data_IF_792962290438
#
_entry.id   IF_792962290438
#
_cell.length_a   1.000
_cell.length_b   1.000
_cell.length_c   1.000
_cell.angle_alpha   90.00
_cell.angle_beta   90.00
_cell.angle_gamma   90.00
#
_symmetry.space_group_name_H-M   'P 1'
#
loop_
_entity.id
_entity.type
_entity.pdbx_description
1 polymer ?
#
# COMPACT_ATOMS: atom_id res chain seq x y z
N UNK A 1 4.31 -17.79 -8.36
CA UNK A 1 3.60 -17.34 -9.02
C UNK A 1 3.97 -17.69 -10.76
N UNK A 2 3.03 -18.24 -11.03
CA UNK A 2 3.89 -18.75 -13.01
C UNK A 2 2.37 -17.61 -13.86
N UNK A 3 3.44 -17.29 -14.65
CA UNK A 3 3.22 -16.31 -16.07
C UNK A 3 1.39 -16.49 -16.20
N UNK A 4 0.82 -14.90 -15.96
CA UNK A 4 -0.67 -15.08 -16.57
C UNK A 4 -0.51 -15.25 -17.83
N UNK A 5 -2.11 -16.03 -17.34
CA UNK A 5 -2.87 -16.11 -19.37
C UNK A 5 -2.15 -14.65 -20.36
N UNK A 6 -2.40 -14.84 -21.45
CA UNK A 6 -2.38 -13.89 -22.74
C UNK A 6 -3.49 -13.32 -22.43
N UNK A 7 -3.84 -11.77 -22.80
CA UNK A 7 -5.14 -11.44 -22.15
C UNK A 7 -5.74 -11.41 -23.96
N UNK A 8 -6.80 -11.51 -24.42
CA UNK A 8 -7.54 -11.97 -25.31
C UNK A 8 -7.98 -10.68 -25.89
N UNK A 9 -7.90 -9.12 -25.35
CA UNK A 9 -8.37 -7.95 -25.74
C UNK A 9 -6.97 -7.34 -26.85
N UNK A 10 -8.06 -6.54 -27.81
CA UNK A 10 -7.24 -5.88 -28.71
C UNK A 10 -5.87 -4.93 -27.96
N UNK A 11 -4.57 -4.80 -28.43
CA UNK A 11 -3.91 -3.70 -27.64
C UNK A 11 -4.08 -2.48 -27.28
N UNK A 12 -4.99 -2.24 -28.29
CA UNK A 12 -5.98 -0.92 -28.17
C UNK A 12 -6.68 -0.82 -27.25
N UNK A 13 -7.56 -1.85 -26.82
CA UNK A 13 -8.41 -2.11 -25.66
C UNK A 13 -7.44 -1.90 -24.48
N UNK A 14 -6.55 -2.63 -24.53
CA UNK A 14 -5.32 -2.87 -23.34
C UNK A 14 -4.91 -1.89 -22.67
N UNK A 15 -4.35 -0.66 -23.73
CA UNK A 15 -4.07 0.39 -23.65
C UNK A 15 -4.90 1.74 -22.72
N UNK A 16 -5.92 1.66 -23.47
CA UNK A 16 -7.41 2.52 -23.00
C UNK A 16 -7.62 2.14 -21.71
N UNK A 17 -7.53 0.63 -20.95
CA UNK A 17 -7.79 0.39 -19.66
C UNK A 17 -6.65 0.67 -18.80
N UNK A 18 -5.49 0.55 -18.91
CA UNK A 18 -4.64 0.78 -18.95
C UNK A 18 -4.37 2.36 -18.56
N UNK A 19 -4.75 3.55 -19.45
CA UNK A 19 -4.98 4.93 -18.74
C UNK A 19 -5.81 4.95 -18.37
N UNK A 20 -7.14 4.23 -18.39
CA UNK A 20 -7.71 4.57 -17.40
C UNK A 20 -7.79 4.20 -15.99
N UNK A 21 -7.66 2.84 -15.82
CA UNK A 21 -6.54 2.58 -14.44
C UNK A 21 -5.83 3.42 -13.90
N UNK A 22 -4.60 3.84 -14.70
CA UNK A 22 -3.67 4.84 -14.12
C UNK A 22 -4.72 6.09 -13.95
N UNK A 23 -5.26 6.73 -14.58
CA UNK A 23 -6.39 8.15 -14.15
C UNK A 23 -7.37 7.94 -12.93
N UNK A 24 -7.09 6.23 -12.45
CA UNK A 24 -7.51 6.47 -11.15
C UNK A 24 -9.33 6.06 -11.23
N UNK A 25 -10.13 5.96 -12.82
CA UNK A 25 -11.43 5.83 -13.13
C UNK A 25 -12.17 4.21 -12.57
N UNK A 26 -13.08 4.30 -12.32
CA UNK A 26 -13.92 2.89 -11.82
C UNK A 26 -13.87 2.11 -13.31
N UNK A 27 -13.46 0.44 -13.03
CA UNK A 27 -14.15 -0.27 -14.18
C UNK A 27 -15.51 0.28 -14.62
N UNK A 28 -16.31 0.56 -13.91
CA UNK A 28 -17.58 0.18 -14.74
C UNK A 28 -17.37 1.92 -15.83
N UNK A 29 -17.09 2.93 -15.24
CA UNK A 29 -16.88 4.09 -16.44
C UNK A 29 -15.65 4.00 -17.56
N UNK A 30 -14.88 3.13 -16.92
CA UNK A 30 -13.83 2.43 -18.35
C UNK A 30 -14.33 1.36 -18.84
N UNK A 31 -15.13 0.71 -18.51
CA UNK A 31 -15.69 -0.42 -19.33
C UNK A 31 -16.56 0.06 -20.74
N UNK A 32 -17.53 1.61 -19.99
CA UNK A 32 -18.12 2.17 -20.91
C UNK A 32 -17.62 2.68 -21.74
N UNK A 33 -16.51 3.58 -21.53
CA UNK A 33 -15.25 4.20 -22.59
C UNK A 33 -14.83 3.40 -23.37
N UNK A 34 -14.19 2.52 -23.04
CA UNK A 34 -13.08 1.68 -23.86
C UNK A 34 -14.40 0.43 -24.58
N UNK A 35 -15.33 0.50 -24.46
CA UNK A 35 -16.57 -0.24 -25.35
C UNK A 35 -16.18 -1.48 -25.29
N UNK A 36 -16.26 -2.41 -23.67
CA UNK A 36 -16.03 -3.77 -23.27
C UNK A 36 -16.78 -4.05 -21.95
N UNK A 37 -17.11 -5.19 -22.40
CA UNK A 37 -18.02 -5.78 -20.50
C UNK A 37 -17.40 -5.41 -19.33
N UNK A 38 -18.46 -4.60 -18.76
CA UNK A 38 -18.37 -4.54 -17.37
C UNK A 38 -17.15 -5.68 -16.27
N UNK A 39 -17.47 -6.69 -16.66
CA UNK A 39 -16.59 -8.14 -16.26
C UNK A 39 -15.51 -8.21 -16.67
N UNK A 40 -14.96 -7.77 -17.63
CA UNK A 40 -13.74 -7.78 -18.30
C UNK A 40 -13.06 -6.72 -18.31
N UNK A 41 -13.78 -5.54 -18.03
CA UNK A 41 -12.50 -4.66 -17.62
C UNK A 41 -12.24 -4.67 -16.03
N UNK A 42 -13.34 -5.49 -15.04
CA UNK A 42 -13.21 -5.28 -13.95
C UNK A 42 -11.75 -6.66 -13.41
N UNK A 43 -12.02 -7.38 -14.01
CA UNK A 43 -11.57 -8.50 -14.18
C UNK A 43 -9.78 -7.91 -14.98
N UNK A 44 -9.66 -7.58 -16.02
CA UNK A 44 -8.50 -6.67 -16.35
C UNK A 44 -7.80 -5.86 -15.50
N UNK A 45 -7.96 -5.02 -14.58
CA UNK A 45 -7.91 -4.54 -13.19
C UNK A 45 -7.38 -4.65 -12.56
N UNK A 46 -8.71 -6.04 -12.02
CA UNK A 46 -7.88 -6.71 -10.88
C UNK A 46 -6.35 -7.67 -11.82
N UNK A 47 -6.35 -7.93 -12.42
CA UNK A 47 -4.89 -8.26 -13.22
C UNK A 47 -4.22 -7.30 -12.87
N UNK A 48 -4.45 -5.94 -13.43
CA UNK A 48 -3.25 -4.85 -12.90
C UNK A 48 -2.71 -5.14 -11.67
N UNK A 49 -3.51 -4.99 -10.96
CA UNK A 49 -2.99 -5.21 -8.83
C UNK A 49 -2.43 -6.48 -9.29
N UNK A 50 -2.52 -7.45 -9.70
CA UNK A 50 -1.66 -8.78 -9.46
C UNK A 50 -0.47 -8.53 -9.98
N UNK A 51 -0.39 -8.09 -11.13
CA UNK A 51 1.22 -7.63 -11.53
C UNK A 51 1.47 -6.55 -10.40
N UNK A 52 1.19 -5.37 -10.17
CA UNK A 52 1.76 -4.74 -9.31
C UNK A 52 2.18 -5.64 -8.19
N UNK A 53 1.41 -5.93 -7.46
CA UNK A 53 1.46 -6.87 -6.04
C UNK A 53 2.47 -7.49 -6.45
N UNK A 54 2.93 -8.32 -8.09
CA UNK A 54 4.57 -9.39 -8.17
C UNK A 54 5.23 -8.26 -8.09
N UNK A 55 5.53 -7.42 -9.20
CA UNK A 55 7.12 -6.45 -9.22
C UNK A 55 7.09 -6.05 -7.78
N UNK A 56 6.24 -5.55 -7.06
CA UNK A 56 6.87 -4.79 -5.84
C UNK A 56 7.27 -5.88 -4.52
N UNK A 57 6.84 -7.19 -4.84
CA UNK A 57 7.74 -8.06 -4.14
C UNK A 57 8.65 -8.69 -4.69
N UNK A 58 9.06 -8.28 -6.05
CA UNK A 58 10.33 -8.98 -6.22
C UNK A 58 11.44 -7.40 -6.02
N UNK A 59 10.65 -6.34 -6.20
CA UNK A 59 12.02 -5.04 -5.47
C UNK A 59 11.88 -5.07 -3.54
N UNK A 60 10.96 -6.07 -3.39
CA UNK A 60 10.63 -5.84 -1.74
C UNK A 60 12.12 -5.85 -0.99
N UNK A 61 13.03 -6.71 -1.46
CA UNK A 61 13.95 -7.88 -0.86
C UNK A 61 15.24 -6.28 -0.21
N UNK A 62 14.74 -5.59 -1.07
CA UNK A 62 15.82 -4.47 -0.74
C UNK A 62 15.27 -3.90 0.85
N UNK A 63 16.09 -3.31 2.25
CA UNK A 63 15.83 -3.20 3.68
C UNK A 63 15.77 -1.48 2.86
N UNK A 64 14.96 -0.74 4.17
CA UNK A 64 14.88 -0.06 3.97
C UNK A 64 16.34 0.65 5.34
N UNK A 65 17.02 1.68 4.65
CA UNK A 65 17.90 2.30 5.30
C UNK A 65 17.71 3.89 5.98
N UNK A 66 18.34 4.22 6.75
CA UNK A 66 17.72 5.93 7.68
C UNK A 66 16.82 6.22 8.47
N UNK A 67 16.02 7.22 8.30
CA UNK A 67 14.96 7.31 8.66
C UNK A 67 13.30 7.15 8.15
N UNK A 68 12.94 6.23 9.24
CA UNK A 68 11.68 4.94 8.91
C UNK A 68 10.46 5.28 9.47
N UNK A 69 9.67 5.70 8.87
CA UNK A 69 7.80 6.11 9.73
C UNK A 69 7.99 4.82 9.56
N UNK A 70 7.15 4.34 11.16
CA UNK A 70 6.76 3.18 11.26
C UNK A 70 4.53 3.40 12.16
N UNK A 71 4.01 2.87 11.01
CA UNK A 71 2.49 3.03 11.80
C UNK A 71 1.61 1.71 11.16
N UNK A 72 0.51 1.65 12.35
CA UNK A 72 -0.66 0.86 11.38
C UNK A 72 -1.86 1.55 10.98
N UNK A 73 -2.54 1.34 10.13
CA UNK A 73 -3.46 1.38 9.73
C UNK A 73 -4.91 0.22 10.02
N UNK A 74 -6.40 0.71 10.08
CA UNK A 74 -7.44 -0.22 10.07
C UNK A 74 -8.21 0.25 8.60
N UNK A 75 -8.65 -0.81 7.70
CA UNK A 75 -9.00 -0.65 6.77
C UNK A 75 -10.34 -1.53 6.68
N UNK A 76 -11.64 -0.84 6.32
CA UNK A 76 -13.06 -1.97 5.99
C UNK A 76 -14.22 -0.88 6.20
N UNK A 77 -15.45 -1.19 5.63
CA UNK A 77 -16.48 -0.77 6.49
C UNK A 77 -17.09 -0.04 7.75
N UNK A 78 -17.56 1.20 7.56
CA UNK A 78 -18.13 1.74 8.89
C UNK A 78 -19.26 1.03 9.47
N UNK A 79 -18.64 0.43 10.62
CA UNK A 79 -19.66 0.07 11.78
C UNK A 79 -19.90 0.92 13.15
N UNK A 80 -21.01 0.19 13.65
CA UNK A 80 -20.91 0.34 15.07
C UNK A 80 -20.45 -0.11 15.60
N UNK A 81 -19.69 0.49 16.85
CA UNK A 81 -18.81 -0.09 17.77
C UNK A 81 -17.31 0.23 17.98
N UNK A 82 -16.54 -0.55 18.51
CA UNK A 82 -14.96 -0.28 18.65
C UNK A 82 -14.22 0.50 17.16
N UNK A 83 -13.22 1.67 17.41
CA UNK A 83 -13.11 2.18 16.29
C UNK A 83 -11.54 1.67 16.72
N UNK A 84 -10.28 1.46 15.67
CA UNK A 84 -9.13 1.48 15.80
C UNK A 84 -9.25 -0.03 16.00
N UNK A 85 -7.77 -0.19 16.91
CA UNK A 85 -7.28 -1.80 16.80
C UNK A 85 -8.53 -2.25 17.48
N UNK A 86 -8.46 -3.71 17.08
CA UNK A 86 -9.42 -4.84 17.41
C UNK A 86 -10.79 -4.76 17.28
N UNK A 87 -11.12 -3.44 16.02
CA UNK A 87 -12.11 -3.18 15.05
C UNK A 87 -12.60 -3.83 15.03
N UNK A 88 -13.67 -4.84 15.23
CA UNK A 88 -14.75 -6.21 14.37
C UNK A 88 -14.88 -5.73 12.71
N UNK A 89 -14.15 -6.83 12.07
CA UNK A 89 -14.23 -7.29 10.78
C UNK A 89 -13.09 -5.96 10.17
N UNK A 90 -12.57 -5.58 10.39
CA UNK A 90 -11.30 -4.57 9.92
C UNK A 90 -10.33 -5.33 9.46
N UNK A 91 -9.63 -4.86 8.51
CA UNK A 91 -8.00 -6.13 8.07
C UNK A 91 -6.93 -5.11 8.90
N UNK A 92 -6.41 -5.26 9.36
CA UNK A 92 -5.02 -4.83 10.24
C UNK A 92 -3.74 -4.68 9.18
N UNK A 93 -3.35 -3.37 8.47
CA UNK A 93 -1.92 -3.11 8.06
C UNK A 93 -0.91 -2.45 8.51
N UNK A 94 0.14 -2.74 8.42
CA UNK A 94 1.58 -2.31 8.74
C UNK A 94 2.21 -1.85 7.67
N UNK A 95 2.53 -0.26 7.89
CA UNK A 95 3.10 0.36 7.13
C UNK A 95 4.65 0.95 6.90
N UNK A 96 5.69 0.52 6.23
CA UNK A 96 7.33 1.62 7.19
C UNK A 96 6.98 2.59 5.50
N UNK A 97 7.84 3.24 5.84
CA UNK A 97 7.75 4.69 5.06
C UNK A 97 9.06 5.22 5.50
N UNK A 98 10.16 4.84 4.31
CA UNK A 98 11.75 6.19 4.47
C UNK A 98 11.37 7.61 4.32
N UNK A 99 11.58 8.48 5.12
CA UNK A 99 11.39 9.90 4.66
C UNK A 99 12.38 10.33 3.09
N UNK A 100 11.03 10.85 3.08
CA UNK A 100 12.21 11.29 1.12
C UNK A 100 12.13 9.99 0.38
N UNK A 101 11.67 8.69 0.78
CA UNK A 101 11.86 7.82 -0.40
C UNK A 101 10.65 6.95 -0.32
N UNK A 102 10.25 5.68 -0.24
CA UNK A 102 9.49 4.64 -1.10
C UNK A 102 8.64 4.32 0.17
N UNK A 103 6.84 3.86 0.71
CA UNK A 103 6.50 2.80 0.93
C UNK A 103 6.49 1.51 0.91
N UNK A 104 6.37 1.14 2.06
CA UNK A 104 6.18 -0.50 2.07
C UNK A 104 4.73 -0.86 3.07
N UNK A 105 4.19 -1.56 2.05
CA UNK A 105 3.07 -2.14 3.15
C UNK A 105 2.62 -3.30 3.17
N UNK A 106 1.76 -4.11 4.14
CA UNK A 106 1.33 -5.04 4.57
C UNK A 106 0.12 -5.25 5.62
N UNK A 107 -0.31 -6.38 4.92
CA UNK A 107 -1.21 -6.83 6.03
C UNK A 107 -1.26 -7.88 6.80
N UNK A 108 -1.81 -7.93 8.32
CA UNK A 108 -1.39 -8.25 9.33
C UNK A 108 -1.83 -8.92 9.72
N UNK A 109 -1.71 -9.75 11.23
CA UNK A 109 -3.15 -10.39 11.89
C UNK A 109 -3.57 -9.96 12.76
N UNK A 110 -2.66 -8.97 13.39
CA UNK A 110 -2.66 -8.22 14.56
C UNK A 110 -1.57 -7.30 14.59
N UNK A 111 -1.70 -6.41 15.22
CA UNK A 111 -1.00 -5.26 15.51
C UNK A 111 0.46 -5.57 17.16
N UNK A 112 0.25 -6.71 17.44
CA UNK A 112 0.71 -7.00 18.69
C UNK A 112 2.75 -6.91 18.12
N UNK A 113 3.40 -6.90 19.12
CA UNK A 113 5.25 -6.52 19.20
C UNK A 113 5.32 -8.27 18.16
N UNK A 114 4.86 -9.06 18.78
CA UNK A 114 5.56 -10.08 18.01
C UNK A 114 5.17 -10.13 16.62
N UNK A 115 4.33 -9.82 15.94
CA UNK A 115 3.47 -9.35 14.55
C UNK A 115 4.88 -8.79 13.82
N UNK A 116 4.75 -7.41 14.46
CA UNK A 116 5.15 -6.34 13.63
C UNK A 116 7.33 -6.49 13.48
N UNK A 117 7.75 -6.55 14.94
CA UNK A 117 9.11 -6.93 14.98
C UNK A 117 9.51 -7.51 14.28
N UNK A 118 9.10 -8.70 14.04
CA UNK A 118 10.02 -9.30 12.53
C UNK A 118 10.03 -9.10 11.49
N UNK A 119 8.83 -8.07 11.17
CA UNK A 119 8.58 -7.22 9.71
C UNK A 119 9.66 -6.44 9.61
N UNK A 120 9.64 -5.31 10.69
CA UNK A 120 10.93 -4.37 10.65
C UNK A 120 12.46 -4.92 10.65
N UNK A 121 12.48 -5.82 11.21
CA UNK A 121 14.06 -6.40 11.66
C UNK A 121 14.15 -7.05 9.93
N UNK A 122 13.04 -7.70 9.08
CA UNK A 122 12.97 -8.10 8.19
C UNK A 122 13.85 -6.80 6.70
N UNK A 123 13.01 -5.66 6.93
CA UNK A 123 12.88 -4.21 6.22
C UNK A 123 13.51 -3.33 6.85
N UNK A 124 13.68 -2.85 7.57
CA UNK A 124 15.05 -1.64 8.21
C UNK A 124 16.15 -2.12 8.58
N UNK A 125 16.88 -1.69 7.95
CA UNK A 125 18.40 -2.06 8.19
C UNK A 125 18.78 -1.24 9.53
N UNK A 126 20.14 -2.37 10.39
CA UNK A 126 20.27 -1.97 11.62
C UNK A 126 21.14 -1.04 11.51
N UNK A 127 20.91 -0.16 13.01
CA UNK A 127 21.26 1.25 13.35
C UNK A 127 20.23 2.34 12.12
N UNK A 128 19.02 2.17 11.68
CA UNK A 128 18.43 3.19 11.44
C UNK A 128 17.28 3.74 12.17
N UNK A 129 17.29 5.04 12.24
CA UNK A 129 16.42 5.78 12.96
C UNK A 129 14.84 5.50 12.58
N UNK A 130 14.32 4.83 13.65
CA UNK A 130 12.95 4.41 13.94
C UNK A 130 11.73 5.33 14.20
N UNK A 131 11.05 5.93 13.81
CA UNK A 131 9.99 6.65 14.35
C UNK A 131 8.61 6.08 14.51
N UNK A 132 7.88 6.29 15.20
CA UNK A 132 6.55 5.51 15.34
C UNK A 132 5.87 6.62 16.52
N UNK A 133 4.25 5.81 16.49
CA UNK A 133 3.57 6.83 17.64
C UNK A 133 3.41 5.97 18.80
N UNK A 134 3.41 6.58 20.29
CA UNK A 134 3.91 6.57 21.67
C UNK A 134 2.97 5.42 22.37
N UNK A 135 2.55 3.92 21.25
CA UNK A 135 1.91 2.98 21.64
C UNK A 135 2.87 1.61 21.81
N UNK A 136 2.04 1.41 23.18
CA UNK A 136 3.06 0.36 23.80
C UNK A 136 3.74 -0.96 22.91
N UNK A 137 2.99 -1.78 22.05
CA UNK A 137 3.60 -2.40 21.56
C UNK A 137 5.00 -2.15 20.43
N UNK A 138 5.15 -0.99 20.63
CA UNK A 138 6.56 -0.21 20.00
C UNK A 138 7.53 -0.20 20.62
N UNK A 139 7.08 -0.79 22.31
CA UNK A 139 8.16 -0.56 23.35
C UNK A 139 9.38 -1.33 23.37
N UNK A 140 8.92 -2.25 22.68
CA UNK A 140 10.63 -3.47 22.74
C UNK A 140 11.67 -3.19 20.89
N UNK A 141 10.85 -1.95 20.74
CA UNK A 141 11.55 -1.12 19.59
C UNK A 141 12.89 -0.85 20.54
N UNK A 142 12.62 -0.14 22.00
CA UNK A 142 13.72 0.56 22.76
C UNK A 142 15.00 -0.31 22.71
N UNK A 143 14.87 -1.67 23.00
CA UNK A 143 15.18 -2.65 23.36
C UNK A 143 15.80 -3.64 22.18
N UNK A 144 15.75 -3.39 20.84
CA UNK A 144 16.34 -3.21 19.37
C UNK A 144 17.94 -2.91 19.22
N UNK A 145 18.77 -3.30 18.26
CA UNK A 145 19.27 -3.07 17.85
C UNK A 145 18.63 -1.57 16.31
N UNK A 146 18.06 -0.96 16.59
CA UNK A 146 17.51 0.23 16.20
C UNK A 146 17.66 1.52 16.97
N UNK A 147 18.05 2.73 16.96
CA UNK A 147 17.46 4.26 17.26
C UNK A 147 16.37 4.44 16.86
N UNK A 148 15.32 4.22 18.60
CA UNK A 148 14.02 4.41 18.31
C UNK A 148 13.41 5.84 18.88
N UNK A 149 12.75 6.58 18.26
CA UNK A 149 11.89 7.60 18.36
C UNK A 149 10.52 7.60 18.69
N UNK A 150 10.11 7.80 20.29
CA UNK A 150 8.36 7.96 20.40
C UNK A 150 7.75 9.51 19.85
N UNK A 151 7.07 9.24 19.86
CA UNK A 151 6.13 11.03 19.07
C UNK A 151 4.83 11.07 20.09
N UNK A 152 5.17 11.27 20.91
CA UNK A 152 4.38 11.73 21.86
C UNK A 152 3.38 12.82 21.36
N UNK A 153 2.15 12.65 20.81
CA UNK A 153 0.93 13.33 20.29
C UNK A 153 0.30 14.17 20.99
N UNK A 154 0.95 14.09 22.58
CA UNK A 154 0.15 15.34 23.62
C UNK A 154 1.20 15.94 23.78
N UNK A 155 2.69 16.09 23.77
CA UNK A 155 3.47 17.06 24.39
C UNK A 155 4.75 17.38 23.46
N UNK A 156 4.56 17.55 22.29
CA UNK A 156 5.80 17.65 21.78
C UNK A 156 5.59 18.52 20.36
N UNK A 157 4.73 19.53 20.58
CA UNK A 157 5.00 20.65 18.79
C UNK A 157 6.65 21.58 18.97
N UNK A 158 7.54 20.72 20.08
CA UNK A 158 8.46 21.22 20.14
C UNK A 158 9.72 21.16 19.61
N UNK A 159 9.74 19.50 18.41
CA UNK A 159 11.06 19.05 17.84
C UNK A 159 10.58 18.91 16.50
N UNK A 160 10.59 19.57 15.13
CA UNK A 160 10.00 19.74 14.22
C UNK A 160 10.47 18.11 13.85
N UNK A 161 10.89 17.32 13.65
CA UNK A 161 11.18 16.49 13.31
C UNK A 161 11.12 15.22 13.50
N UNK A 162 11.04 14.96 14.73
CA UNK A 162 9.75 14.38 15.75
C UNK A 162 8.26 13.59 14.94
N UNK A 163 8.37 13.26 14.04
CA UNK A 163 6.82 13.42 13.76
C UNK A 163 6.73 11.95 12.21
N UNK A 164 5.39 11.36 12.40
CA UNK A 164 5.35 10.49 11.54
C UNK A 164 4.40 11.02 10.52
N UNK A 165 4.24 12.34 10.00
CA UNK A 165 3.75 12.92 9.32
C UNK A 165 3.21 12.27 7.17
N UNK A 166 4.50 11.72 7.00
CA UNK A 166 4.45 10.95 6.13
C UNK A 166 3.79 9.70 6.01
N UNK A 167 3.60 9.02 6.89
CA UNK A 167 3.06 7.40 6.58
C UNK A 167 1.30 7.95 6.89
N UNK A 168 1.44 8.70 7.59
CA UNK A 168 0.05 9.49 7.95
C UNK A 168 -0.93 10.01 6.90
N UNK A 169 -0.11 11.01 5.81
CA UNK A 169 -0.68 11.22 4.51
C UNK A 169 -0.69 9.60 4.02
N UNK A 170 -0.03 9.07 3.60
CA UNK A 170 -0.05 7.88 3.00
C UNK A 170 -1.53 7.23 3.03
N UNK A 171 -1.57 6.99 4.54
CA UNK A 171 -3.12 6.58 4.95
C UNK A 171 -4.03 7.28 4.53
N UNK A 172 -4.33 8.53 4.17
CA UNK A 172 -4.96 9.44 3.91
C UNK A 172 -5.49 9.17 2.45
N UNK A 173 -3.98 9.01 2.11
CA UNK A 173 -4.60 8.97 0.63
C UNK A 173 -4.91 7.59 -0.12
N UNK A 174 -4.30 6.33 0.98
CA UNK A 174 -5.06 5.43 0.29
C UNK A 174 -6.86 4.96 0.92
N UNK A 175 -7.07 5.57 2.04
CA UNK A 175 -8.45 5.44 2.79
C UNK A 175 -9.11 6.61 1.42
N UNK A 176 -8.79 7.51 1.02
CA UNK A 176 -9.51 8.16 -0.21
C UNK A 176 -9.89 7.37 -1.53
N UNK A 177 -8.34 7.08 -1.70
CA UNK A 177 -8.66 5.86 -3.03
C UNK A 177 -9.49 5.18 -2.61
N UNK A 178 -9.38 4.53 -1.89
CA UNK A 178 -10.47 3.32 -2.02
C UNK A 178 -11.62 3.39 -1.46
N UNK A 179 -12.16 4.61 -0.78
CA UNK A 179 -13.62 4.76 -1.01
C UNK A 179 -14.09 4.81 -2.19
N UNK A 180 -13.90 5.03 -3.23
CA UNK A 180 -14.56 5.46 -4.34
C UNK A 180 -14.99 3.89 -5.19
N UNK A 181 -14.62 2.73 -4.71
CA UNK A 181 -14.83 1.67 -4.86
C UNK A 181 -16.01 0.55 -3.90
N UNK A 182 -17.38 1.73 -3.48
CA UNK A 182 -17.72 1.04 -2.04
C UNK A 182 -17.33 -0.34 -1.55
N UNK A 183 -16.64 -0.40 -1.00
CA UNK A 183 -16.03 -1.69 -0.78
C UNK A 183 -15.29 -2.28 -1.19
N UNK A 184 -14.30 -3.12 -0.55
CA UNK A 184 -13.28 -3.87 -1.20
C UNK A 184 -13.55 -5.70 -0.55
N UNK A 185 -13.58 -6.15 -1.43
CA UNK A 185 -13.75 -7.87 -1.04
C UNK A 185 -12.52 -8.16 -0.59
N UNK A 186 -12.42 -8.53 0.95
CA UNK A 186 -11.42 -8.79 1.62
C UNK A 186 -10.12 -9.93 1.30
N UNK A 187 -10.91 -10.88 0.07
CA UNK A 187 -10.04 -11.55 -0.98
C UNK A 187 -8.88 -10.85 -1.31
N UNK A 188 -9.48 -10.19 -1.94
CA UNK A 188 -8.57 -8.84 -2.64
C UNK A 188 -8.27 -7.50 -2.48
N UNK A 189 -8.46 -7.37 -0.92
CA UNK A 189 -7.72 -6.27 -0.03
C UNK A 189 -6.26 -6.30 -0.31
N UNK A 190 -5.22 -7.35 -0.10
CA UNK A 190 -3.83 -7.13 -0.58
C UNK A 190 -3.56 -6.54 -1.47
N UNK A 191 -4.11 -6.73 -2.84
CA UNK A 191 -3.71 -6.15 -4.43
C UNK A 191 -4.31 -4.82 -4.26
N UNK A 192 -5.41 -4.43 -3.69
CA UNK A 192 -5.98 -2.98 -3.55
C UNK A 192 -4.95 -2.20 -3.13
N UNK A 193 -4.20 -2.62 -1.46
CA UNK A 193 -3.35 -2.00 -0.20
C UNK A 193 -1.73 -1.88 -1.77
N UNK A 194 -1.60 -2.74 -2.73
CA UNK A 194 -0.62 -2.55 -3.38
C UNK A 194 -0.55 -1.70 -4.38
N UNK A 195 -1.56 -1.67 -5.01
CA UNK A 195 -2.03 -0.48 -5.66
C UNK A 195 -1.64 0.98 -5.02
N UNK A 196 -2.26 0.95 -3.74
CA UNK A 196 -2.01 2.12 -3.36
C UNK A 196 -0.83 2.21 -2.99
N UNK A 197 0.03 1.50 -2.15
CA UNK A 197 1.76 1.20 -2.50
C UNK A 197 2.30 1.74 -3.61
N UNK A 198 2.16 1.11 -4.84
CA UNK A 198 2.56 1.53 -5.53
C UNK A 198 2.21 3.09 -6.37
N UNK A 199 0.79 3.50 -6.40
CA UNK A 199 0.67 5.03 -6.41
C UNK A 199 1.12 6.35 -5.93
N UNK A 200 1.54 5.54 -4.42
CA UNK A 200 2.01 6.49 -3.35
C UNK A 200 4.12 6.77 -4.00
N UNK A 201 4.15 5.79 -4.09
CA UNK A 201 5.62 5.39 -4.51
C UNK A 201 6.13 6.00 -5.83
N UNK A 202 5.19 6.23 -7.04
CA UNK A 202 5.47 6.88 -8.26
C UNK A 202 3.92 7.69 -8.68
N UNK A 203 4.62 9.43 -7.79
CA UNK A 203 3.43 9.86 -8.00
C UNK A 203 2.90 10.32 -9.11
N UNK A 204 3.57 10.57 -10.23
CA UNK A 204 3.69 11.02 -11.93
C UNK A 204 2.79 10.37 -12.45
N UNK A 205 1.91 10.15 -13.54
CA UNK A 205 0.90 9.83 -13.73
C UNK A 205 1.55 9.14 -14.93
N UNK A 206 2.43 9.65 -15.95
CA UNK A 206 3.10 9.65 -16.91
C UNK A 206 4.14 8.38 -16.73
N UNK A 207 4.71 8.35 -15.70
CA UNK A 207 5.68 7.44 -15.05
C UNK A 207 4.75 6.46 -15.16
N UNK A 208 3.64 5.86 -13.93
CA UNK A 208 2.63 5.41 -13.87
C UNK A 208 2.44 4.33 -15.48
N UNK A 209 2.15 5.43 -16.25
CA UNK A 209 1.56 4.63 -17.41
C UNK A 209 2.69 3.85 -18.34
N UNK A 210 3.91 4.18 -18.46
CA UNK A 210 5.04 4.10 -18.78
C UNK A 210 5.52 2.53 -17.84
N UNK A 211 5.55 2.72 -16.66
CA UNK A 211 5.51 1.32 -15.87
C UNK A 211 4.60 0.41 -16.56
N UNK A 212 3.29 0.76 -15.71
CA UNK A 212 2.07 -0.27 -16.15
C UNK A 212 2.64 -0.72 -17.81
N UNK A 213 2.86 -0.10 -18.66
CA UNK A 213 2.23 -0.94 -19.93
C UNK A 213 3.53 -1.76 -19.87
N UNK A 214 4.74 -1.42 -19.31
CA UNK A 214 5.95 -2.65 -19.36
C UNK A 214 5.71 -3.44 -18.44
N UNK A 215 5.47 -3.20 -17.37
CA UNK A 215 4.97 -4.63 -16.47
C UNK A 215 3.67 -5.51 -17.69
N UNK A 216 2.87 -4.63 -17.68
CA UNK A 216 2.16 -5.62 -18.98
C UNK A 216 2.37 -6.41 -20.15
N UNK A 217 3.28 -5.63 -20.65
CA UNK A 217 4.13 -6.55 -21.41
C UNK A 217 5.03 -7.64 -21.12
N UNK A 218 5.31 -7.60 -20.14
CA UNK A 218 6.71 -8.54 -19.37
C UNK A 218 5.65 -10.07 -18.68
N UNK A 219 4.72 -9.21 -18.20
CA UNK A 219 3.49 -10.60 -17.66
C UNK A 219 2.78 -10.98 -18.23
N UNK A 220 1.86 -10.09 -19.27
CA UNK A 220 1.30 -10.70 -20.49
C UNK A 220 0.99 -10.85 -21.40
N UNK A 221 2.30 -10.73 -22.30
CA UNK A 221 2.97 -10.67 -23.27
C UNK A 221 2.86 -11.70 -24.40
#
# INVERSE_FOLDING_TARGET
>A
MGPMRKSRLSRYKQDRLIEHFVAGTTARTASSLCGVNRKTAAFYFLRLREIIAIELEAESEAMFGGEIEVDESYFGGKRKGKRGRGAAGKIPVFGLLKRGGRVYTKTIPDASSATLLPIIKRKVVPDSVVYSDSWRGYNVLDVSDFHHFRINHYKLFADKRNHINGIENFWNQAKRYMRKFNGVPKKHFPLFLKECEWRFNNSDPSDQLSQMRQWVRENMG
#
